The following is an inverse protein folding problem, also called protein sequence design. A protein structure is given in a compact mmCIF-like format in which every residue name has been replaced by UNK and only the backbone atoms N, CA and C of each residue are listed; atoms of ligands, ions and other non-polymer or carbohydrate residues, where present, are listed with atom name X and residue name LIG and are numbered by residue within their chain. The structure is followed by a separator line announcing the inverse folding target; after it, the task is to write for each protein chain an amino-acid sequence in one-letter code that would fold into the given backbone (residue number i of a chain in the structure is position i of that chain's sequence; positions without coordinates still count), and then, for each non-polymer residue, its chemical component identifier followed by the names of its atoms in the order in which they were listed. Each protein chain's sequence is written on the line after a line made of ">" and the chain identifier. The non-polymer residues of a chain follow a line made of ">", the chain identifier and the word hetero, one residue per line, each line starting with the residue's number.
data_IF_343052276563
#
_entry.id   IF_343052276563
#
_cell.length_a   1.000
_cell.length_b   1.000
_cell.length_c   1.000
_cell.angle_alpha   90.00
_cell.angle_beta   90.00
_cell.angle_gamma   90.00
#
_symmetry.space_group_name_H-M   'P 1'
#
loop_
_entity.id
_entity.type
_entity.pdbx_description
1 polymer ?
#
# COMPACT_ATOMS: atom_id res chain seq x y z
N UNK A 1 -18.60 3.38 7.87
CA UNK A 1 -17.40 4.03 8.08
C UNK A 1 -17.05 5.63 7.62
N UNK A 2 -17.11 5.84 6.17
CA UNK A 2 -16.59 7.41 6.22
C UNK A 2 -17.77 8.45 6.91
N UNK A 3 -18.55 8.05 6.50
CA UNK A 3 -19.68 8.96 7.66
C UNK A 3 -19.53 9.42 8.69
N UNK A 4 -18.67 7.96 9.83
CA UNK A 4 -18.52 8.26 10.76
C UNK A 4 -17.06 9.09 10.90
N UNK A 5 -15.92 9.03 9.94
CA UNK A 5 -14.52 9.30 9.89
C UNK A 5 -15.23 10.68 9.70
N UNK A 6 -16.26 11.35 9.11
CA UNK A 6 -16.72 12.35 8.79
C UNK A 6 -17.41 13.44 9.84
N UNK A 7 -17.62 12.59 11.52
CA UNK A 7 -17.53 13.35 12.41
C UNK A 7 -16.82 14.12 12.74
N UNK A 8 -15.54 13.49 13.15
CA UNK A 8 -14.65 13.70 13.74
C UNK A 8 -13.53 14.83 12.80
N UNK A 9 -12.74 15.78 13.82
CA UNK A 9 -11.96 16.97 12.58
C UNK A 9 -10.67 16.39 11.54
N UNK A 10 -11.01 16.36 10.67
CA UNK A 10 -9.99 16.09 10.08
C UNK A 10 -9.06 17.02 9.63
N UNK A 11 -7.65 16.74 10.25
CA UNK A 11 -6.69 17.88 10.59
C UNK A 11 -5.83 17.28 8.88
N UNK A 12 -4.92 19.00 8.50
CA UNK A 12 -4.18 19.42 7.68
C UNK A 12 -3.06 18.32 7.44
N UNK A 13 -3.08 17.95 6.35
CA UNK A 13 -1.24 17.07 6.59
C UNK A 13 -0.40 17.31 5.08
N UNK A 14 0.37 16.42 4.63
CA UNK A 14 1.72 17.20 3.72
C UNK A 14 0.87 16.58 2.46
N UNK A 15 1.61 18.00 1.44
CA UNK A 15 0.68 17.40 0.10
C UNK A 15 -0.56 17.24 -0.09
N UNK A 16 -1.30 18.52 0.61
CA UNK A 16 -2.94 19.15 0.08
C UNK A 16 -3.43 17.87 0.80
N UNK A 17 -3.06 16.73 1.65
CA UNK A 17 -4.30 15.68 2.21
C UNK A 17 -4.93 16.35 3.42
N UNK A 18 -5.77 15.52 4.29
CA UNK A 18 -6.00 15.82 5.31
C UNK A 18 -5.87 14.08 5.60
N UNK A 19 -5.73 14.57 7.60
CA UNK A 19 -5.63 12.90 8.42
C UNK A 19 -5.96 12.53 9.18
N UNK A 20 -6.64 11.67 9.77
CA UNK A 20 -7.10 11.57 11.48
C UNK A 20 -6.23 9.98 11.60
N UNK A 21 -4.94 10.68 12.53
CA UNK A 21 -4.30 9.61 13.15
C UNK A 21 -4.89 8.76 14.87
N UNK A 22 -4.72 7.43 14.45
CA UNK A 22 -5.26 6.66 15.79
C UNK A 22 -4.07 5.94 16.28
N UNK A 23 -3.20 6.28 16.63
CA UNK A 23 -1.77 5.42 17.24
C UNK A 23 -1.17 6.08 18.28
N UNK A 24 -0.44 5.68 18.44
CA UNK A 24 1.31 6.22 19.57
C UNK A 24 1.78 6.95 19.39
N UNK A 25 2.39 8.29 20.18
CA UNK A 25 3.22 8.99 20.03
C UNK A 25 4.64 8.88 19.85
N UNK A 26 4.80 9.05 18.26
CA UNK A 26 6.24 8.60 18.01
C UNK A 26 6.91 10.19 17.31
N UNK A 27 8.84 9.86 17.29
CA UNK A 27 9.63 10.50 17.36
C UNK A 27 10.33 9.50 16.41
N UNK A 28 10.53 9.67 14.93
CA UNK A 28 11.22 8.64 14.15
C UNK A 28 12.47 9.09 14.46
N UNK A 29 13.04 10.16 14.62
CA UNK A 29 14.39 10.72 14.58
C UNK A 29 15.11 10.24 15.51
N UNK A 30 14.43 10.28 16.92
CA UNK A 30 15.03 9.99 18.08
C UNK A 30 14.54 8.41 18.57
N UNK A 31 13.78 7.78 17.63
CA UNK A 31 13.26 6.27 17.72
C UNK A 31 12.70 5.63 18.87
N UNK A 32 12.12 7.52 19.74
CA UNK A 32 11.13 7.33 20.89
C UNK A 32 9.87 7.33 20.39
N UNK A 33 8.96 5.88 21.42
CA UNK A 33 7.40 5.75 21.20
C UNK A 33 7.18 5.62 22.63
N UNK A 34 5.98 6.57 22.77
CA UNK A 34 5.07 6.36 23.87
C UNK A 34 3.35 6.20 23.45
N UNK A 35 2.97 5.53 24.19
CA UNK A 35 1.33 5.73 24.00
C UNK A 35 0.68 6.79 23.84
N UNK A 36 0.72 8.00 25.06
CA UNK A 36 0.18 9.67 24.92
C UNK A 36 -0.84 9.62 24.96
N UNK A 37 -1.76 9.95 24.37
CA UNK A 37 -2.99 10.34 24.27
C UNK A 37 -4.08 9.17 23.39
N UNK A 38 -3.08 8.48 23.33
CA UNK A 38 -3.50 7.06 22.38
C UNK A 38 -4.65 6.13 23.11
N UNK A 39 -5.90 6.57 22.77
CA UNK A 39 -6.87 5.59 23.55
C UNK A 39 -7.38 4.19 23.03
N UNK A 40 -6.85 4.07 21.56
CA UNK A 40 -7.02 3.02 20.81
C UNK A 40 -7.66 2.69 19.06
N UNK A 41 -7.52 2.05 18.48
CA UNK A 41 -8.19 2.18 17.47
C UNK A 41 -10.05 2.54 17.23
N UNK A 42 -10.18 2.96 16.22
CA UNK A 42 -11.80 3.09 16.47
C UNK A 42 -12.76 2.65 16.23
N UNK A 43 -13.81 2.11 16.65
CA UNK A 43 -14.80 1.73 17.26
C UNK A 43 -15.19 0.89 15.56
N UNK A 44 -15.25 2.25 14.34
CA UNK A 44 -15.70 1.33 13.46
C UNK A 44 -14.71 0.33 12.19
N UNK A 45 -14.13 0.50 12.66
CA UNK A 45 -12.91 -0.41 12.01
C UNK A 45 -12.68 -1.84 12.70
N UNK A 46 -12.97 -2.31 14.01
CA UNK A 46 -12.92 -3.54 14.91
C UNK A 46 -13.81 -4.90 13.80
N UNK A 47 -14.32 -4.26 13.03
CA UNK A 47 -15.34 -4.97 11.55
C UNK A 47 -14.34 -5.48 10.86
N UNK A 48 -13.63 -4.52 10.48
CA UNK A 48 -12.86 -4.84 8.88
C UNK A 48 -11.57 -5.47 9.43
N UNK A 49 -10.66 -5.00 10.91
CA UNK A 49 -9.53 -5.95 11.58
C UNK A 49 -9.87 -7.14 11.54
N UNK A 50 -10.64 -7.18 12.12
CA UNK A 50 -11.56 -9.21 12.13
C UNK A 50 -11.52 -9.63 11.16
N UNK A 51 -12.19 -9.09 9.89
CA UNK A 51 -11.66 -9.90 8.37
C UNK A 51 -10.44 -9.78 8.28
N UNK A 52 -9.88 -9.14 8.32
CA UNK A 52 -8.04 -9.19 7.73
C UNK A 52 -7.82 -10.48 8.24
N UNK A 53 -8.27 -11.42 9.11
CA UNK A 53 -7.56 -12.62 9.49
C UNK A 53 -8.10 -13.80 8.85
N UNK A 54 -9.28 -13.31 7.85
CA UNK A 54 -9.34 -13.92 6.98
C UNK A 54 -8.86 -14.52 5.70
N UNK A 55 -7.86 -13.97 5.58
CA UNK A 55 -6.96 -13.82 4.31
C UNK A 55 -5.41 -14.21 4.84
N UNK A 56 -5.09 -15.34 4.50
CA UNK A 56 -3.75 -15.68 4.54
C UNK A 56 -2.82 -14.97 4.88
N UNK A 57 -2.42 -14.44 3.96
CA UNK A 57 -1.16 -13.18 3.75
C UNK A 57 -1.42 -11.85 5.05
N UNK A 58 -2.49 -12.23 5.58
CA UNK A 58 -3.10 -11.05 6.60
C UNK A 58 -2.91 -12.05 7.91
N UNK A 59 -2.87 -13.31 7.69
CA UNK A 59 -2.66 -14.34 9.03
C UNK A 59 -1.94 -14.05 10.43
N UNK A 60 -2.25 -13.27 12.07
CA UNK A 60 -1.58 -12.79 12.75
C UNK A 60 -1.85 -11.13 12.56
N UNK A 61 -1.93 -10.78 11.46
CA UNK A 61 -2.09 -9.37 11.63
C UNK A 61 -2.79 -8.42 12.60
N UNK A 62 -1.93 -7.58 13.33
CA UNK A 62 -2.13 -7.24 14.77
C UNK A 62 -1.96 -5.35 14.36
N UNK A 63 -3.32 -5.04 14.50
CA UNK A 63 -2.58 -3.56 13.63
C UNK A 63 -2.72 -2.72 15.02
N UNK A 64 -1.68 -1.96 15.37
CA UNK A 64 -1.35 -0.57 16.33
C UNK A 64 -1.92 0.79 15.79
N UNK A 65 -1.62 0.74 14.59
CA UNK A 65 -1.80 2.04 14.04
C UNK A 65 -2.82 2.47 13.13
N UNK A 66 -4.10 2.97 12.96
CA UNK A 66 -4.27 3.39 11.68
C UNK A 66 -4.24 4.60 11.47
N UNK A 67 -4.29 5.08 10.18
CA UNK A 67 -4.63 6.63 9.65
C UNK A 67 -5.27 6.62 8.49
N UNK A 68 -6.21 7.26 8.68
CA UNK A 68 -7.34 7.86 7.78
C UNK A 68 -6.69 9.21 6.98
N UNK A 69 -6.94 8.80 5.38
CA UNK A 69 -6.59 9.83 4.74
C UNK A 69 -7.14 10.27 3.98
N UNK A 70 -8.00 11.71 3.82
CA UNK A 70 -8.59 12.15 2.82
C UNK A 70 -8.09 13.02 1.81
N UNK A 71 -7.93 12.72 0.55
CA UNK A 71 -7.77 13.18 -0.54
C UNK A 71 -8.99 14.04 -1.47
N UNK A 72 -8.64 15.06 -1.91
CA UNK A 72 -9.44 15.60 -2.51
C UNK A 72 -9.00 16.25 -3.80
N UNK A 73 -9.08 16.41 -5.00
CA UNK A 73 -8.75 17.12 -6.26
C UNK A 73 -8.70 18.82 -6.39
N UNK A 74 -9.12 19.69 -5.38
CA UNK A 74 -9.78 20.49 -5.26
C UNK A 74 -8.19 21.41 -4.16
N UNK A 75 -7.67 20.66 -3.46
CA UNK A 75 -6.66 20.18 -2.61
C UNK A 75 -5.36 20.20 -3.45
N UNK A 76 -5.41 19.62 -4.45
CA UNK A 76 -4.00 19.14 -4.90
C UNK A 76 -3.43 17.78 -4.41
N UNK A 77 -4.51 16.89 -3.65
CA UNK A 77 -3.79 16.26 -2.29
C UNK A 77 -3.48 15.08 -3.49
N UNK A 78 -2.19 14.48 -3.03
CA UNK A 78 -0.99 13.60 -3.31
C UNK A 78 -0.47 13.02 -2.26
N UNK A 79 0.44 11.80 -2.05
CA UNK A 79 1.44 11.44 -1.46
C UNK A 79 2.77 11.60 -2.37
N UNK A 80 4.14 12.03 -2.08
CA UNK A 80 5.01 11.88 -2.83
C UNK A 80 5.83 10.59 -2.39
N UNK A 81 6.45 9.94 -3.64
CA UNK A 81 7.49 8.32 -3.53
C UNK A 81 8.11 8.40 -1.80
N UNK A 82 7.87 7.33 -1.11
CA UNK A 82 8.49 7.31 0.15
C UNK A 82 8.21 5.94 0.14
N UNK A 83 9.09 5.16 1.38
CA UNK A 83 8.75 4.30 2.84
C UNK A 83 7.89 5.05 3.92
N UNK A 84 7.12 3.74 4.04
CA UNK A 84 7.19 3.94 5.79
C UNK A 84 7.99 3.32 6.86
N UNK A 85 8.19 4.32 7.82
CA UNK A 85 9.07 3.85 8.63
C UNK A 85 9.52 2.58 8.92
N UNK A 86 10.75 1.82 8.87
CA UNK A 86 10.94 0.52 9.05
C UNK A 86 11.21 0.06 10.58
N UNK A 87 11.77 1.30 11.58
CA UNK A 87 12.00 0.90 12.68
C UNK A 87 10.95 0.62 13.43
N UNK A 88 9.67 1.09 13.27
CA UNK A 88 8.22 1.43 14.47
C UNK A 88 7.51 0.20 13.33
N UNK A 89 7.43 0.04 11.93
CA UNK A 89 6.37 -0.17 11.55
C UNK A 89 6.98 -1.65 11.04
N UNK A 90 6.10 -2.95 10.82
CA UNK A 90 6.58 -3.98 10.62
C UNK A 90 6.38 -4.34 9.24
N UNK A 91 6.22 -6.02 8.55
CA UNK A 91 6.55 -6.41 7.79
C UNK A 91 5.46 -5.97 6.50
N UNK A 92 3.92 -6.05 7.13
CA UNK A 92 2.87 -5.92 6.16
C UNK A 92 2.14 -4.32 6.61
N UNK A 93 2.07 -3.53 5.58
CA UNK A 93 1.26 -2.46 5.11
C UNK A 93 -0.57 -2.53 5.13
N UNK A 94 -1.09 -2.56 5.58
CA UNK A 94 -2.30 -3.30 4.93
C UNK A 94 -3.22 -1.43 4.74
N UNK A 95 -3.47 -1.32 3.49
CA UNK A 95 -4.46 0.07 2.89
C UNK A 95 -5.98 -0.27 2.02
N UNK A 96 -7.26 -0.01 3.17
CA UNK A 96 -8.10 0.20 2.64
C UNK A 96 -8.56 1.16 1.29
N UNK A 97 -9.17 1.09 0.38
CA UNK A 97 -9.17 2.15 -0.55
C UNK A 97 -10.84 2.59 -0.62
N UNK A 98 -11.15 3.61 -0.31
CA UNK A 98 -12.92 3.85 -0.01
C UNK A 98 -13.02 5.31 -0.92
N UNK A 99 -14.55 5.55 -0.81
CA UNK A 99 -15.47 6.79 -2.11
C UNK A 99 -15.14 6.36 -3.63
N UNK A 100 -13.32 6.65 -3.81
CA UNK A 100 -13.32 6.56 -5.34
C UNK A 100 -11.93 5.78 -5.43
N UNK A 101 -12.15 5.63 -7.12
CA UNK A 101 -10.52 4.90 -6.86
C UNK A 101 -9.19 5.79 -7.66
N UNK A 102 -8.53 5.32 -7.52
CA UNK A 102 -7.30 5.74 -7.77
C UNK A 102 -5.89 4.64 -8.38
N UNK A 103 -5.02 5.23 -8.49
CA UNK A 103 -3.76 4.21 -9.16
C UNK A 103 -2.39 4.94 -7.73
N UNK A 104 -1.88 3.36 -6.59
CA UNK A 104 -0.56 3.38 -6.52
C UNK A 104 0.07 3.34 -7.19
N UNK A 105 1.27 4.40 -7.61
CA UNK A 105 2.34 4.27 -7.96
C UNK A 105 3.69 3.82 -7.11
N UNK A 106 4.39 2.40 -7.79
CA UNK A 106 6.01 1.85 -7.55
C UNK A 106 6.77 2.27 -7.64
N UNK A 107 8.22 2.68 -7.25
CA UNK A 107 9.14 2.71 -8.08
C UNK A 107 10.03 2.59 -7.18
N UNK A 108 11.31 1.80 -7.39
CA UNK A 108 12.62 1.69 -6.75
C UNK A 108 13.84 2.31 -7.29
N UNK A 109 14.98 2.58 -6.64
CA UNK A 109 15.90 3.39 -7.12
C UNK A 109 17.11 2.25 -7.44
N UNK A 110 16.65 1.41 -7.72
CA UNK A 110 17.83 -0.13 -7.97
C UNK A 110 18.06 -0.13 -9.29
N UNK A 111 19.49 -0.12 -9.76
CA UNK A 111 19.84 -0.44 -11.13
C UNK A 111 19.80 -1.96 -11.17
N UNK A 112 19.05 -2.95 -10.26
CA UNK A 112 18.89 -4.52 -10.87
C UNK A 112 18.00 -3.90 -12.08
N UNK A 113 18.23 -5.50 -12.51
CA UNK A 113 17.30 -5.47 -13.80
C UNK A 113 15.90 -6.07 -13.53
N UNK A 114 14.88 -5.43 -14.62
CA UNK A 114 13.83 -5.88 -14.66
C UNK A 114 13.53 -6.27 -15.84
N UNK A 115 13.16 -8.20 -16.06
CA UNK A 115 12.88 -8.28 -17.39
C UNK A 115 11.15 -8.01 -17.89
N UNK A 116 11.15 -7.00 -18.65
CA UNK A 116 9.56 -6.90 -19.21
C UNK A 116 9.37 -7.66 -20.15
N UNK A 117 8.03 -8.24 -20.33
CA UNK A 117 7.34 -8.89 -21.42
C UNK A 117 6.44 -8.33 -22.15
N UNK A 118 6.43 -7.98 -23.30
CA UNK A 118 5.28 -7.37 -23.55
C UNK A 118 4.00 -8.25 -24.17
N UNK A 119 2.90 -7.20 -23.57
CA UNK A 119 1.84 -7.98 -23.73
C UNK A 119 0.96 -7.15 -24.68
N UNK A 120 0.09 -8.27 -25.24
CA UNK A 120 -0.78 -7.66 -26.38
C UNK A 120 -2.19 -7.64 -25.71
N UNK A 121 -2.95 -6.24 -25.85
CA UNK A 121 -4.38 -6.44 -25.29
C UNK A 121 -5.40 -6.34 -26.99
N UNK A 122 -5.72 -7.29 -26.93
CA UNK A 122 -6.88 -7.44 -28.27
C UNK A 122 -8.20 -6.78 -27.78
N UNK A 123 -9.05 -5.70 -28.53
CA UNK A 123 -10.15 -4.58 -28.29
C UNK A 123 -11.09 -5.03 -27.29
N UNK A 124 -10.80 -6.53 -26.86
CA UNK A 124 -11.71 -6.76 -25.79
C UNK A 124 -11.26 -6.24 -24.46
N UNK A 125 -9.89 -6.10 -24.19
CA UNK A 125 -9.52 -6.10 -22.96
C UNK A 125 -8.90 -7.12 -22.26
N UNK A 126 -8.99 -8.28 -22.51
CA UNK A 126 -8.55 -9.32 -22.29
C UNK A 126 -6.78 -9.92 -22.33
N UNK A 127 -5.83 -9.85 -21.17
CA UNK A 127 -4.42 -9.97 -21.35
C UNK A 127 -4.05 -11.30 -21.38
N UNK A 128 -3.57 -11.59 -23.17
CA UNK A 128 -3.07 -12.98 -23.41
C UNK A 128 -2.04 -12.91 -22.44
N UNK A 129 -1.65 -14.35 -21.90
CA UNK A 129 -0.37 -14.75 -21.23
C UNK A 129 0.52 -14.54 -22.06
N UNK A 130 2.27 -14.43 -21.71
CA UNK A 130 3.02 -14.96 -22.84
C UNK A 130 2.93 -16.08 -22.99
N UNK A 131 2.61 -16.49 -24.27
CA UNK A 131 3.19 -17.88 -24.85
C UNK A 131 4.19 -18.83 -24.41
N UNK A 132 4.21 -19.93 -23.64
CA UNK A 132 5.37 -20.96 -23.38
C UNK A 132 6.59 -20.30 -24.73
N UNK A 133 7.31 -20.25 -24.65
CA UNK A 133 8.32 -20.03 -25.24
C UNK A 133 9.04 -21.55 -25.89
N UNK A 134 8.48 -22.19 -26.11
CA UNK A 134 8.94 -23.24 -26.60
C UNK A 134 10.07 -23.31 -28.22
N UNK A 135 11.02 -23.59 -28.16
CA UNK A 135 11.88 -23.60 -28.76
C UNK A 135 12.10 -24.08 -30.12
N UNK A 136 11.26 -24.37 -30.31
CA UNK A 136 10.95 -25.13 -31.92
C UNK A 136 12.42 -24.56 -33.00
N UNK A 137 12.81 -25.38 -32.94
CA UNK A 137 13.99 -25.80 -33.96
C UNK A 137 13.53 -25.58 -35.55
N UNK A 138 14.23 -25.64 -36.36
CA UNK A 138 13.88 -25.13 -37.62
C UNK A 138 13.18 -26.23 -38.46
N UNK A 139 12.26 -25.68 -39.33
CA UNK A 139 12.12 -25.65 -40.92
C UNK A 139 11.96 -24.72 -41.78
N UNK A 140 12.23 -24.39 -42.97
CA UNK A 140 11.98 -22.94 -43.99
C UNK A 140 11.06 -23.07 -44.47
N UNK A 141 10.83 -21.25 -45.11
CA UNK A 141 10.04 -20.68 -45.70
C UNK A 141 9.14 -20.91 -45.92
N UNK A 142 7.84 -20.52 -46.12
CA UNK A 142 6.88 -19.54 -47.49
C UNK A 142 6.14 -18.14 -46.88
N UNK A 143 6.41 -17.71 -48.04
CA UNK A 143 5.79 -15.90 -48.30
C UNK A 143 4.39 -15.58 -47.77
N UNK A 144 4.06 -14.97 -46.59
CA UNK A 144 2.78 -13.97 -46.35
C UNK A 144 3.45 -13.13 -45.31
N UNK A 145 3.79 -11.69 -45.99
CA UNK A 145 4.42 -10.32 -44.87
C UNK A 145 3.12 -10.00 -44.28
N UNK A 146 2.84 -10.49 -42.86
CA UNK A 146 2.25 -9.75 -42.14
C UNK A 146 3.25 -9.89 -40.96
N UNK A 147 3.89 -8.79 -41.07
CA UNK A 147 4.91 -8.56 -39.73
C UNK A 147 4.66 -8.92 -38.43
N UNK A 148 4.44 -10.01 -37.93
CA UNK A 148 3.88 -10.23 -36.36
C UNK A 148 5.20 -10.02 -35.60
N UNK A 149 5.36 -8.67 -35.05
CA UNK A 149 6.65 -8.13 -34.35
C UNK A 149 6.59 -8.95 -33.16
N UNK A 150 7.25 -9.78 -32.81
CA UNK A 150 7.64 -10.86 -31.92
C UNK A 150 8.55 -9.79 -31.34
N UNK A 151 7.91 -8.85 -30.53
CA UNK A 151 8.93 -8.01 -29.60
C UNK A 151 9.33 -8.87 -28.54
N UNK A 152 10.59 -8.56 -28.38
CA UNK A 152 11.68 -9.35 -26.77
C UNK A 152 11.53 -8.66 -26.02
N UNK A 153 11.58 -9.37 -24.91
CA UNK A 153 11.88 -9.08 -23.42
C UNK A 153 13.09 -8.05 -23.57
N UNK A 154 12.34 -7.31 -23.01
CA UNK A 154 13.43 -6.01 -22.37
C UNK A 154 13.95 -5.92 -21.20
N UNK A 155 15.27 -6.13 -21.03
CA UNK A 155 16.09 -5.79 -19.79
C UNK A 155 15.84 -4.21 -19.33
N UNK A 156 15.40 -3.94 -18.22
CA UNK A 156 15.40 -2.28 -17.83
C UNK A 156 15.95 -2.39 -16.70
N UNK A 157 16.39 -1.60 -15.92
CA UNK A 157 16.77 -1.20 -14.65
C UNK A 157 15.42 -0.62 -13.96
N UNK A 158 15.53 -1.42 -12.52
CA UNK A 158 14.47 -1.07 -11.74
C UNK A 158 13.71 0.34 -11.69
N UNK A 159 14.96 1.24 -11.69
CA UNK A 159 14.84 2.98 -11.31
C UNK A 159 13.89 3.48 -12.69
N UNK A 160 14.03 2.46 -13.81
CA UNK A 160 13.39 2.90 -15.05
C UNK A 160 12.35 2.75 -14.88
N UNK A 161 11.50 1.58 -14.35
CA UNK A 161 10.29 1.15 -14.09
C UNK A 161 9.24 1.61 -13.11
N UNK A 162 8.30 2.26 -13.32
CA UNK A 162 6.72 2.32 -12.54
C UNK A 162 5.75 1.26 -12.74
N UNK A 163 5.62 0.79 -11.45
CA UNK A 163 4.18 -0.35 -11.29
C UNK A 163 3.07 0.54 -10.83
N UNK A 164 2.08 0.71 -11.77
CA UNK A 164 0.93 0.80 -11.63
C UNK A 164 -0.38 -0.06 -11.42
N UNK A 165 -0.70 0.26 -9.86
CA UNK A 165 -0.97 -0.90 -9.18
C UNK A 165 -2.76 -0.01 -9.48
N UNK A 166 -3.59 -0.48 -9.58
CA UNK A 166 -4.90 0.24 -9.72
C UNK A 166 -5.75 -0.17 -8.43
N UNK A 167 -6.26 1.08 -7.93
CA UNK A 167 -6.84 0.47 -6.86
C UNK A 167 -8.69 0.33 -6.75
N UNK A 168 -9.29 0.01 -7.20
CA UNK A 168 -11.07 0.41 -7.02
C UNK A 168 -11.59 1.16 -5.91
N UNK A 169 -12.70 1.65 -6.10
CA UNK A 169 -13.21 1.62 -4.58
C UNK A 169 -14.07 0.55 -3.67
N UNK A 170 -13.69 0.30 -3.02
CA UNK A 170 -13.82 -0.53 -1.82
C UNK A 170 -12.32 -1.75 -2.15
N UNK A 171 -11.70 -1.70 -2.42
CA UNK A 171 -10.53 -2.26 -2.09
C UNK A 171 -9.24 -2.21 -1.26
N UNK A 172 -8.29 -3.42 -1.10
CA UNK A 172 -8.01 -3.55 -0.14
C UNK A 172 -6.44 -4.11 -0.74
N UNK A 173 -5.20 -3.51 -0.18
CA UNK A 173 -3.84 -3.69 -0.93
C UNK A 173 -3.29 -3.80 0.45
N UNK A 174 -2.53 -4.88 0.28
CA UNK A 174 -1.42 -5.72 1.12
C UNK A 174 0.15 -5.41 0.78
N UNK A 175 1.10 -4.16 1.28
CA UNK A 175 2.66 -4.53 1.13
C UNK A 175 3.23 -5.02 1.82
N UNK A 176 3.99 -6.04 1.57
CA UNK A 176 4.58 -7.05 2.14
C UNK A 176 6.04 -7.20 1.37
N UNK A 177 6.93 -8.14 1.78
CA UNK A 177 8.23 -8.42 1.47
C UNK A 177 9.01 -7.36 0.53
N UNK A 178 9.53 -7.59 -0.47
CA UNK A 178 10.06 -6.05 -1.63
C UNK A 178 9.28 -5.28 -2.00
N UNK A 179 7.81 -5.47 -1.97
CA UNK A 179 7.05 -4.23 -2.31
C UNK A 179 7.09 -3.27 -1.02
N UNK A 180 7.21 -3.84 0.30
CA UNK A 180 7.29 -3.04 1.48
C UNK A 180 8.95 -2.52 1.38
N UNK A 181 9.97 -2.98 1.29
CA UNK A 181 11.34 -2.99 1.77
C UNK A 181 12.34 -1.78 0.51
N UNK A 182 11.61 -2.24 -0.71
CA UNK A 182 12.49 -1.97 -1.96
C UNK A 182 11.68 -1.18 -2.63
N UNK A 183 10.61 -1.30 -2.46
CA UNK A 183 10.00 -0.08 -3.61
C UNK A 183 9.23 1.21 -2.76
N UNK A 184 9.40 2.39 -3.39
CA UNK A 184 8.61 3.14 -2.62
C UNK A 184 7.35 3.39 -3.48
N UNK A 185 6.27 3.92 -2.44
CA UNK A 185 4.96 3.96 -3.12
C UNK A 185 4.10 5.71 -2.76
N UNK A 186 3.71 5.69 -3.74
CA UNK A 186 3.19 7.08 -3.66
C UNK A 186 2.08 6.89 -4.64
N UNK A 187 0.53 8.29 -4.70
CA UNK A 187 -0.12 8.86 -4.82
C UNK A 187 -0.38 10.04 -5.95
N UNK A 188 -0.06 9.57 -7.34
CA UNK A 188 -0.18 11.52 -7.83
C UNK A 188 -1.53 11.87 -8.05
N UNK A 189 -1.42 13.37 -7.67
CA UNK A 189 -2.33 14.53 -8.42
C UNK A 189 -3.05 13.99 -9.11
N UNK A 190 -2.76 13.10 -10.15
CA UNK A 190 -3.57 13.22 -11.41
C UNK A 190 -4.51 12.35 -11.53
N UNK A 191 -3.75 11.53 -10.25
CA UNK A 191 -4.93 9.87 -9.87
C UNK A 191 -6.05 9.94 -8.73
N UNK A 192 -6.06 10.98 -8.78
CA UNK A 192 -6.93 11.73 -7.57
C UNK A 192 -8.30 12.94 -8.70
N UNK A 193 -9.25 12.02 -8.90
CA UNK A 193 -9.92 12.60 -9.77
C UNK A 193 -11.52 12.73 -9.00
N UNK A 194 -11.59 12.59 -7.79
CA UNK A 194 -12.98 12.85 -7.13
C UNK A 194 -12.49 12.40 -5.29
N UNK A 195 -13.00 13.21 -4.26
CA UNK A 195 -12.83 12.57 -3.24
C UNK A 195 -12.46 11.24 -3.23
N UNK A 196 -11.37 10.82 -2.59
CA UNK A 196 -11.12 9.58 -1.77
C UNK A 196 -10.68 9.57 -0.44
N UNK A 197 -11.13 8.29 -0.02
CA UNK A 197 -10.33 8.38 1.35
C UNK A 197 -9.97 6.63 1.72
N UNK A 198 -8.51 6.68 2.17
CA UNK A 198 -8.27 5.48 2.37
C UNK A 198 -7.78 5.46 4.40
N UNK A 199 -7.84 4.48 4.61
CA UNK A 199 -7.50 4.05 6.14
C UNK A 199 -6.70 3.01 5.83
N UNK A 200 -5.00 3.33 6.25
CA UNK A 200 -3.94 2.94 6.56
C UNK A 200 -3.92 1.78 8.04
N UNK A 201 -3.36 0.90 8.15
CA UNK A 201 -3.06 0.02 9.09
C UNK A 201 -1.56 -0.29 9.13
N UNK A 202 -1.21 -0.40 10.31
CA UNK A 202 0.18 -1.00 10.56
C UNK A 202 -0.03 -1.73 11.64
N UNK A 203 0.92 -2.56 11.60
CA UNK A 203 1.49 -3.55 12.78
C UNK A 203 2.53 -3.25 13.08
N UNK A 204 3.58 -3.14 14.32
CA UNK A 204 4.42 -3.42 15.18
C UNK A 204 5.95 -3.72 14.57
N UNK A 205 6.94 -3.45 14.42
CA UNK A 205 8.24 -4.35 13.77
C UNK A 205 8.67 -5.24 14.80
N UNK A 206 9.71 -6.11 14.48
CA UNK A 206 9.82 -7.28 15.29
C UNK A 206 10.51 -6.63 16.67
N UNK A 207 11.10 -5.18 16.79
CA UNK A 207 11.60 -5.48 18.40
C UNK A 207 10.28 -4.80 19.17
N UNK A 208 9.12 -4.36 18.92
CA UNK A 208 7.95 -4.37 19.62
C UNK A 208 7.20 -5.32 19.86
N UNK A 209 7.60 -6.80 18.87
CA UNK A 209 6.80 -8.09 18.98
C UNK A 209 7.11 -8.80 20.13
N UNK A 210 6.88 -10.44 19.77
CA UNK A 210 7.42 -10.81 20.97
C UNK A 210 8.93 -11.32 20.50
N UNK A 211 9.72 -11.25 21.68
CA UNK A 211 11.15 -11.73 21.98
C UNK A 211 11.96 -10.52 21.22
N UNK A 212 11.11 -9.26 20.72
CA UNK A 212 11.50 -7.86 21.02
C UNK A 212 12.26 -7.11 21.78
N UNK A 213 13.44 -6.13 21.78
CA UNK A 213 14.08 -6.08 23.19
C UNK A 213 12.80 -4.59 23.75
N UNK A 214 11.77 -4.20 23.08
CA UNK A 214 10.61 -3.36 23.55
C UNK A 214 9.34 -3.94 23.00
N UNK A 215 9.43 -5.78 23.71
CA UNK A 215 8.01 -6.26 23.63
C UNK A 215 7.44 -5.89 24.77
N UNK A 216 7.48 -5.35 26.02
CA UNK A 216 6.51 -5.43 26.96
C UNK A 216 5.49 -4.20 26.47
N UNK A 217 6.56 -2.84 25.97
CA UNK A 217 6.04 -1.65 25.67
C UNK A 217 4.88 -2.03 24.06
N UNK A 218 5.05 -2.79 23.37
CA UNK A 218 4.31 -3.25 21.93
C UNK A 218 3.52 -3.91 22.72
N UNK A 219 3.57 -4.89 23.45
CA UNK A 219 2.28 -5.23 24.23
C UNK A 219 1.07 -4.79 24.95
N UNK A 220 1.32 -3.82 25.87
CA UNK A 220 0.69 -2.48 25.80
C UNK A 220 -0.11 -1.59 24.89
N UNK A 221 0.79 -1.04 24.06
CA UNK A 221 -0.08 -0.68 22.67
C UNK A 221 -0.74 -1.26 22.04
N UNK A 222 -1.07 -2.70 21.79
CA UNK A 222 -1.30 -3.29 21.32
C UNK A 222 -2.91 -3.80 21.64
N UNK A 223 -2.53 -3.91 23.27
CA UNK A 223 -4.05 -3.61 24.04
C UNK A 223 -5.17 -2.43 24.11
N UNK A 224 -4.04 -1.70 23.75
CA UNK A 224 -4.94 0.05 23.87
C UNK A 224 -5.23 0.16 22.82
N UNK A 225 -4.84 -0.36 21.87
CA UNK A 225 -5.35 -0.26 20.35
C UNK A 225 -6.52 -1.73 19.97
N UNK A 226 -6.55 -2.93 20.65
CA UNK A 226 -7.26 -3.69 19.87
C UNK A 226 -8.60 -3.62 20.99
N UNK A 227 -8.42 -2.19 21.98
CA UNK A 227 -9.77 -1.88 22.89
C UNK A 227 -10.75 -1.31 22.04
N UNK A 228 -10.62 -0.72 20.61
CA UNK A 228 -11.18 -0.08 19.49
C UNK A 228 -12.05 1.30 20.40
N UNK A 229 -11.55 1.81 21.18
CA UNK A 229 -12.32 2.91 21.93
C UNK A 229 -11.97 4.47 21.37
N UNK A 230 -10.75 4.25 20.53
CA UNK A 230 -10.37 5.11 19.98
C UNK A 230 -10.99 6.55 19.60
N UNK A 231 -10.09 7.73 19.59
CA UNK A 231 -10.57 8.79 18.89
C UNK A 231 -9.33 9.61 18.26
N UNK A 232 -8.96 10.31 17.08
CA UNK A 232 -7.82 10.63 16.55
C UNK A 232 -7.74 11.45 17.81
N UNK A 233 -6.11 11.30 16.93
CA UNK A 233 -4.70 11.89 17.92
C UNK A 233 -4.67 13.09 17.01
#
# INVERSE_FOLDING_TARGET
>A
MVELMDRDEWKPSQSGRKKQDYGPKVNFKKQRLKAGDFTGLPSFSKKIVAQMEAYSVLGGFLPVEQCNLDYRPERGSAIDPHFDDWWLWGERLVSLNLLSKTVLSMSCDSEDSIQLFPTFSNENGELNPPGSLTQTSACENSGKQGSSCLLSPRLVPSKEVTVAIHLPRRSLVVLYDEARYKWKHAIHRRHIEHRRVCVTFRELSAEFSAGGRREELGKELLEIALSFQGTPV
#
